data_IF_503307728577
#
_entry.id   IF_503307728577
#
_cell.length_a   1.000
_cell.length_b   1.000
_cell.length_c   1.000
_cell.angle_alpha   90.00
_cell.angle_beta   90.00
_cell.angle_gamma   90.00
#
_symmetry.space_group_name_H-M   'P 1'
#
loop_
_entity.id
_entity.type
_entity.pdbx_description
1 polymer ?
#
# COMPACT_ATOMS: atom_id res chain seq x y z
N UNK A 1 60.17 -54.24 37.33
CA UNK A 1 61.94 -54.16 37.56
C UNK A 1 61.75 -52.19 37.41
N UNK A 2 62.69 -51.78 38.18
CA UNK A 2 63.29 -50.24 38.06
C UNK A 2 62.69 -49.28 37.34
N UNK A 3 62.70 -48.31 37.84
CA UNK A 3 63.27 -47.36 39.13
C UNK A 3 62.59 -45.91 39.24
N UNK A 4 62.37 -45.62 40.54
CA UNK A 4 62.05 -43.72 40.87
C UNK A 4 63.12 -43.27 40.33
N UNK A 5 63.52 -41.97 40.82
CA UNK A 5 62.91 -41.10 42.25
C UNK A 5 62.10 -39.45 40.96
N UNK A 6 61.96 -39.10 42.30
CA UNK A 6 61.57 -37.37 41.80
C UNK A 6 63.01 -36.55 42.18
N UNK A 7 62.69 -35.29 41.60
CA UNK A 7 62.46 -33.95 42.93
C UNK A 7 61.71 -32.88 42.47
N UNK A 8 61.40 -32.03 43.35
CA UNK A 8 61.31 -31.39 44.88
C UNK A 8 60.29 -30.23 45.12
N UNK A 9 60.37 -30.34 46.38
CA UNK A 9 59.27 -29.08 46.57
C UNK A 9 60.40 -27.57 46.98
N UNK A 10 59.72 -26.15 46.46
CA UNK A 10 60.07 -24.87 47.11
C UNK A 10 58.34 -24.36 47.68
N UNK A 11 58.56 -23.73 48.97
CA UNK A 11 57.76 -23.20 49.97
C UNK A 11 57.03 -21.44 49.20
N UNK A 12 55.98 -21.62 49.84
CA UNK A 12 55.23 -20.10 49.83
C UNK A 12 56.37 -18.91 50.80
N UNK A 13 56.31 -17.96 50.45
CA UNK A 13 56.78 -16.51 51.11
C UNK A 13 55.70 -16.15 51.87
N UNK A 14 54.94 -15.14 52.77
CA UNK A 14 54.17 -14.55 53.44
C UNK A 14 54.47 -13.02 53.55
N UNK A 15 54.26 -12.42 52.69
CA UNK A 15 54.33 -10.80 52.89
C UNK A 15 52.79 -10.11 52.34
N UNK A 16 52.22 -9.45 53.18
CA UNK A 16 51.82 -8.20 54.31
C UNK A 16 50.86 -7.77 54.61
N UNK A 17 49.63 -7.56 55.70
CA UNK A 17 48.91 -6.83 55.96
C UNK A 17 49.30 -5.13 55.86
N UNK A 18 48.60 -4.20 54.48
CA UNK A 18 48.53 -3.15 55.52
C UNK A 18 47.16 -2.11 54.94
N UNK A 19 46.15 -2.00 56.27
CA UNK A 19 45.27 -1.36 56.20
C UNK A 19 45.82 0.29 56.43
N UNK A 20 44.88 0.81 55.41
CA UNK A 20 45.33 2.71 55.74
C UNK A 20 43.55 3.23 55.28
N UNK A 21 43.42 3.89 56.37
CA UNK A 21 41.92 4.51 56.57
C UNK A 21 41.61 5.44 55.01
N UNK A 22 40.39 5.62 55.14
CA UNK A 22 40.20 6.48 54.21
C UNK A 22 39.50 7.93 54.60
N UNK A 23 39.68 9.30 53.86
CA UNK A 23 39.00 10.22 54.46
C UNK A 23 38.14 10.36 52.81
N UNK A 24 36.80 9.73 52.47
CA UNK A 24 35.75 10.46 53.59
C UNK A 24 35.31 11.98 53.44
N UNK A 25 35.06 12.80 52.65
CA UNK A 25 35.13 13.80 52.30
C UNK A 25 34.21 14.57 50.93
N UNK A 26 35.12 13.57 49.33
CA UNK A 26 34.47 14.49 48.62
C UNK A 26 33.36 13.09 47.65
N UNK A 27 32.88 12.22 48.16
CA UNK A 27 32.14 10.95 47.61
C UNK A 27 30.48 11.76 48.00
N UNK A 28 30.25 12.21 48.71
CA UNK A 28 28.82 13.21 49.69
C UNK A 28 28.09 13.82 48.18
N UNK A 29 29.31 14.90 47.52
CA UNK A 29 28.67 15.77 46.83
C UNK A 29 27.81 15.14 45.75
N UNK A 30 28.27 14.10 45.41
CA UNK A 30 27.89 13.63 43.75
C UNK A 30 26.74 12.48 43.89
N UNK A 31 26.19 12.61 44.99
CA UNK A 31 25.16 11.56 45.14
C UNK A 31 23.85 12.27 45.55
N UNK A 32 24.08 13.49 45.73
CA UNK A 32 23.01 14.31 46.31
C UNK A 32 22.04 15.41 45.12
N UNK A 33 22.23 14.76 44.00
CA UNK A 33 21.98 15.84 42.92
C UNK A 33 21.25 14.66 41.98
N UNK A 34 20.61 13.60 42.49
CA UNK A 34 19.31 12.90 41.22
C UNK A 34 18.09 13.95 41.31
N UNK A 35 17.63 15.09 40.83
CA UNK A 35 17.01 15.40 40.99
C UNK A 35 16.16 14.41 39.94
N UNK A 36 14.88 14.01 40.16
CA UNK A 36 14.37 12.85 39.40
C UNK A 36 13.47 14.31 38.25
N UNK A 37 14.38 14.61 37.42
CA UNK A 37 13.94 15.08 36.48
C UNK A 37 14.02 14.15 35.24
N UNK A 38 12.86 13.92 34.90
CA UNK A 38 12.98 13.33 33.21
C UNK A 38 13.90 14.00 32.35
N UNK A 39 14.78 14.36 31.57
CA UNK A 39 15.97 14.78 30.65
C UNK A 39 15.23 14.91 29.94
N UNK A 40 14.55 16.62 29.39
CA UNK A 40 13.52 16.87 28.73
C UNK A 40 14.52 16.92 27.48
N UNK A 41 15.71 16.58 27.38
CA UNK A 41 16.11 15.76 25.66
C UNK A 41 15.76 14.64 25.71
N UNK A 42 15.88 13.71 26.46
CA UNK A 42 15.11 12.17 26.30
C UNK A 42 13.80 12.26 26.31
N UNK A 43 13.14 12.72 26.61
CA UNK A 43 11.59 13.08 26.55
C UNK A 43 11.40 13.95 25.01
N UNK A 44 12.25 14.74 24.94
CA UNK A 44 12.10 15.25 23.64
C UNK A 44 12.64 14.21 22.25
N UNK A 45 13.63 13.56 22.24
CA UNK A 45 13.80 12.64 21.54
C UNK A 45 12.86 11.40 21.67
N UNK A 46 12.47 10.56 22.68
CA UNK A 46 11.24 9.77 22.57
C UNK A 46 9.78 10.69 22.03
N UNK A 47 9.59 11.90 21.67
CA UNK A 47 8.26 12.60 21.15
C UNK A 47 8.67 12.46 19.95
N UNK A 48 10.00 12.54 19.32
CA UNK A 48 10.88 13.09 18.00
C UNK A 48 10.48 11.52 17.22
N UNK A 49 10.90 10.38 17.62
CA UNK A 49 11.06 9.40 17.40
C UNK A 49 9.33 8.90 17.05
N UNK A 50 8.51 9.21 18.26
CA UNK A 50 6.81 8.87 17.80
C UNK A 50 6.81 9.53 16.79
N UNK A 51 6.79 10.64 16.26
CA UNK A 51 6.51 11.52 15.73
C UNK A 51 6.77 10.63 13.91
N UNK A 52 8.11 10.64 13.89
CA UNK A 52 8.79 10.14 12.79
C UNK A 52 7.95 8.60 12.43
N UNK A 53 8.05 7.59 13.58
CA UNK A 53 7.28 6.41 13.12
C UNK A 53 5.77 7.11 12.68
N UNK A 54 4.72 8.04 13.08
CA UNK A 54 3.50 8.27 12.57
C UNK A 54 3.55 8.90 11.18
N UNK A 55 4.69 9.66 11.13
CA UNK A 55 5.19 9.98 9.47
C UNK A 55 5.27 8.99 8.74
N UNK A 56 6.45 8.08 8.93
CA UNK A 56 6.81 7.09 8.30
C UNK A 56 5.48 6.00 7.66
N UNK A 57 5.03 5.90 8.67
CA UNK A 57 3.22 4.91 8.62
C UNK A 57 2.61 5.80 7.55
N UNK A 58 2.24 6.76 7.60
CA UNK A 58 1.48 7.28 6.88
C UNK A 58 2.27 7.74 5.43
N UNK A 59 3.23 7.56 5.18
CA UNK A 59 3.90 7.94 4.05
C UNK A 59 3.56 6.23 3.11
N UNK A 60 3.66 5.12 4.07
CA UNK A 60 3.60 3.86 3.57
C UNK A 60 1.97 3.37 3.01
N UNK A 61 1.50 4.33 3.71
CA UNK A 61 -0.22 4.40 3.23
C UNK A 61 -0.48 4.64 2.15
N UNK A 62 0.27 6.11 2.21
CA UNK A 62 -0.12 7.10 0.85
C UNK A 62 0.56 6.80 -0.27
N UNK A 63 1.49 5.33 -0.01
CA UNK A 63 2.10 4.68 -1.50
C UNK A 63 1.40 3.80 -1.93
N UNK A 64 0.99 2.78 -0.86
CA UNK A 64 0.22 1.68 -1.00
C UNK A 64 -0.74 1.44 -2.65
N UNK A 65 -0.37 0.12 -3.07
CA UNK A 65 -1.07 -0.34 -4.16
C UNK A 65 -2.01 -0.82 -3.98
N UNK A 66 -3.58 0.13 -3.95
CA UNK A 66 -4.96 -0.53 -3.62
C UNK A 66 -5.55 -1.18 -4.36
N UNK A 67 -5.35 -1.08 -5.78
CA UNK A 67 -5.73 -1.58 -6.68
C UNK A 67 -5.10 -2.02 -8.04
N UNK A 68 -4.75 -3.28 -8.46
CA UNK A 68 -3.26 -3.17 -9.60
C UNK A 68 -4.05 -4.29 -10.54
N UNK A 69 -4.33 -3.75 -12.27
CA UNK A 69 -4.72 -4.82 -13.32
C UNK A 69 -3.75 -4.77 -13.96
N UNK A 70 -3.64 -5.84 -14.71
CA UNK A 70 -2.36 -5.75 -16.34
C UNK A 70 -3.60 -6.16 -17.41
N UNK A 71 -2.89 -5.45 -18.19
CA UNK A 71 -3.32 -5.70 -19.75
C UNK A 71 -2.34 -6.19 -20.41
N UNK A 72 -2.26 -7.29 -21.40
CA UNK A 72 -1.57 -7.86 -22.07
C UNK A 72 -2.33 -8.03 -23.46
N UNK A 73 -1.64 -7.42 -24.45
CA UNK A 73 -2.03 -7.33 -25.98
C UNK A 73 -1.68 -8.92 -26.45
N UNK A 74 -3.14 -9.39 -26.56
CA UNK A 74 -3.22 -11.26 -27.67
C UNK A 74 -2.72 -10.60 -29.20
N UNK A 75 -3.52 -9.97 -29.77
CA UNK A 75 -3.43 -9.88 -30.90
C UNK A 75 -4.16 -8.20 -31.78
N UNK A 76 -3.90 -8.49 -32.91
CA UNK A 76 -4.34 -7.66 -33.52
C UNK A 76 -4.65 -7.49 -35.19
N UNK A 77 -5.93 -8.01 -35.60
CA UNK A 77 -6.05 -7.87 -36.80
C UNK A 77 -6.93 -6.78 -37.61
N UNK A 78 -7.14 -6.91 -39.11
CA UNK A 78 -8.08 -5.82 -39.63
C UNK A 78 -9.36 -6.18 -38.73
N UNK A 79 -10.40 -4.58 -39.46
CA UNK A 79 -11.72 -4.64 -38.42
C UNK A 79 -12.37 -4.98 -39.40
N UNK A 80 -13.39 -5.36 -39.18
CA UNK A 80 -14.61 -6.13 -40.12
C UNK A 80 -15.52 -5.40 -40.40
N UNK A 81 -15.78 -4.55 -39.17
CA UNK A 81 -16.92 -3.30 -39.05
C UNK A 81 -16.06 -1.89 -39.99
N UNK A 82 -14.64 -1.44 -39.82
CA UNK A 82 -14.31 -0.65 -40.46
C UNK A 82 -13.22 -0.74 -40.70
N UNK A 83 -13.44 -0.60 -42.42
CA UNK A 83 -12.46 -0.19 -43.50
C UNK A 83 -11.25 0.30 -43.38
N UNK A 84 -10.10 -0.31 -43.13
CA UNK A 84 -8.34 0.21 -42.85
C UNK A 84 -8.63 0.70 -41.43
N UNK A 85 -9.56 0.10 -40.30
CA UNK A 85 -9.55 -0.26 -39.16
C UNK A 85 -8.66 -1.32 -38.77
N UNK A 86 -8.23 -0.95 -37.41
CA UNK A 86 -7.69 -2.87 -37.07
C UNK A 86 -9.10 -2.90 -35.39
N UNK A 87 -8.92 -4.19 -35.18
CA UNK A 87 -9.64 -4.77 -34.02
C UNK A 87 -8.56 -5.58 -32.95
N UNK A 88 -8.36 -4.84 -31.86
CA UNK A 88 -7.54 -5.38 -31.04
C UNK A 88 -8.35 -6.16 -29.83
N UNK A 89 -7.79 -7.22 -29.38
CA UNK A 89 -7.57 -8.01 -28.39
C UNK A 89 -6.60 -8.38 -27.55
N UNK A 90 -7.13 -8.36 -26.22
CA UNK A 90 -6.44 -8.26 -25.09
C UNK A 90 -7.03 -8.92 -24.31
N UNK A 91 -6.01 -9.49 -22.98
CA UNK A 91 -6.43 -9.95 -21.91
C UNK A 91 -6.27 -9.15 -20.53
N UNK A 92 -7.23 -9.19 -19.43
CA UNK A 92 -7.30 -8.21 -18.44
C UNK A 92 -7.09 -9.25 -17.10
N UNK A 93 -6.40 -8.78 -16.01
CA UNK A 93 -6.70 -9.52 -14.87
C UNK A 93 -6.18 -8.55 -13.86
N UNK A 94 -6.78 -9.13 -12.98
CA UNK A 94 -6.36 -8.00 -11.78
C UNK A 94 -5.53 -8.72 -10.91
N UNK A 95 -4.79 -7.93 -9.61
CA UNK A 95 -3.36 -9.24 -9.38
C UNK A 95 -3.31 -8.31 -8.02
N UNK A 96 -3.02 -9.43 -7.25
CA UNK A 96 -2.83 -8.75 -5.90
C UNK A 96 -1.37 -8.12 -5.46
N UNK A 97 -0.74 -7.83 -4.32
CA UNK A 97 0.33 -7.16 -4.01
C UNK A 97 1.90 -8.07 -4.68
N UNK A 98 1.34 -9.06 -4.41
CA UNK A 98 2.63 -10.29 -4.82
C UNK A 98 2.59 -10.68 -5.96
N UNK A 99 1.37 -10.09 -7.06
CA UNK A 99 1.33 -10.54 -8.25
C UNK A 99 0.84 -11.46 -8.92
N UNK A 100 -0.14 -12.12 -7.34
CA UNK A 100 -1.07 -13.53 -7.94
C UNK A 100 -2.60 -13.12 -8.41
N UNK A 101 -2.86 -13.65 -9.78
CA UNK A 101 -4.09 -13.63 -10.43
C UNK A 101 -5.38 -13.52 -9.05
N UNK A 102 -6.08 -12.43 -8.75
CA UNK A 102 -7.34 -12.35 -8.82
C UNK A 102 -8.30 -12.11 -9.12
N UNK A 103 -9.15 -13.46 -9.02
CA UNK A 103 -10.68 -13.44 -9.26
C UNK A 103 -10.50 -14.51 -10.79
N UNK A 104 -10.84 -14.09 -12.25
CA UNK A 104 -10.62 -14.78 -13.32
C UNK A 104 -10.11 -13.87 -14.22
N UNK A 105 -9.16 -13.97 -15.26
CA UNK A 105 -8.43 -13.33 -16.35
C UNK A 105 -9.90 -13.37 -17.36
N UNK A 106 -10.02 -11.87 -17.89
CA UNK A 106 -11.18 -11.52 -18.88
C UNK A 106 -10.17 -11.28 -20.06
N UNK A 107 -10.74 -12.05 -21.22
CA UNK A 107 -10.16 -11.28 -22.40
C UNK A 107 -11.88 -10.62 -23.56
N UNK A 108 -10.94 -9.40 -23.71
CA UNK A 108 -11.93 -8.72 -24.75
C UNK A 108 -11.47 -8.02 -25.78
N UNK A 109 -12.74 -7.56 -27.10
CA UNK A 109 -12.02 -7.14 -28.00
C UNK A 109 -12.87 -6.49 -28.36
N UNK A 110 -11.82 -4.95 -28.76
CA UNK A 110 -12.23 -3.59 -29.09
C UNK A 110 -12.30 -2.97 -30.46
N UNK A 111 -12.96 -2.28 -31.11
CA UNK A 111 -13.13 -1.59 -32.27
C UNK A 111 -11.05 -0.50 -32.10
N UNK A 112 -10.30 -0.67 -32.84
CA UNK A 112 -8.97 0.45 -32.49
C UNK A 112 -8.14 -0.46 -31.92
N UNK A 113 -7.21 0.56 -31.49
CA UNK A 113 -5.97 0.15 -30.84
C UNK A 113 -5.94 1.36 -29.43
N UNK A 114 -6.45 2.25 -29.19
CA UNK A 114 -6.58 2.48 -27.95
C UNK A 114 -7.42 2.00 -27.07
N UNK A 115 -7.02 1.56 -25.77
CA UNK A 115 -7.94 1.03 -24.87
C UNK A 115 -8.62 2.16 -23.65
N UNK A 116 -9.42 2.44 -23.25
CA UNK A 116 -10.52 3.38 -22.49
C UNK A 116 -11.03 2.58 -21.27
N UNK A 117 -10.41 3.06 -19.76
CA UNK A 117 -10.73 2.90 -18.76
C UNK A 117 -11.70 3.46 -17.89
N UNK A 118 -13.01 3.11 -18.65
CA UNK A 118 -13.88 3.55 -17.11
C UNK A 118 -14.40 3.42 -16.34
N UNK A 119 -13.53 4.66 -14.62
CA UNK A 119 -13.70 3.79 -13.55
C UNK A 119 -14.45 5.09 -12.94
N UNK A 120 -15.15 4.67 -11.92
CA UNK A 120 -15.40 5.72 -11.01
C UNK A 120 -14.61 6.16 -9.70
N UNK A 121 -13.91 6.85 -9.14
CA UNK A 121 -13.33 6.84 -8.09
C UNK A 121 -13.97 7.85 -7.34
N UNK A 122 -13.78 7.26 -5.32
CA UNK A 122 -14.18 7.77 -4.84
C UNK A 122 -13.08 8.32 -3.34
N UNK A 123 -13.00 9.60 -3.26
CA UNK A 123 -12.01 10.07 -2.51
C UNK A 123 -12.38 10.72 -1.09
N UNK A 124 -12.22 10.07 0.18
CA UNK A 124 -12.24 10.49 1.32
C UNK A 124 -10.99 11.61 1.93
N UNK A 125 -11.81 12.18 3.12
CA UNK A 125 -11.01 13.57 3.76
C UNK A 125 -9.85 12.85 4.38
N UNK A 126 -8.62 13.93 4.35
CA UNK A 126 -7.35 13.33 4.97
C UNK A 126 -7.26 13.45 6.43
N UNK A 127 -7.89 13.51 7.24
CA UNK A 127 -8.45 13.13 8.37
C UNK A 127 -8.61 11.74 8.23
N UNK A 128 -8.88 10.94 7.49
CA UNK A 128 -8.51 9.41 7.77
C UNK A 128 -7.08 8.57 7.45
N UNK A 129 -6.64 9.02 6.88
CA UNK A 129 -5.22 8.91 6.32
C UNK A 129 -4.64 9.06 7.99
N UNK A 130 -4.67 10.33 9.13
CA UNK A 130 -4.22 10.77 9.75
C UNK A 130 -4.38 9.89 11.26
N UNK A 131 -6.28 9.30 11.34
CA UNK A 131 -6.60 8.53 11.96
C UNK A 131 -6.36 6.86 12.08
N UNK A 132 -5.33 6.40 11.16
CA UNK A 132 -4.92 5.19 9.79
C UNK A 132 -6.62 4.48 10.09
N UNK A 133 -7.16 4.83 9.55
CA UNK A 133 -8.15 3.97 8.58
C UNK A 133 -7.97 3.44 7.47
N UNK A 134 -7.75 2.36 7.28
CA UNK A 134 -7.38 1.63 6.56
C UNK A 134 -8.03 1.81 4.68
N UNK A 135 -9.18 2.21 4.84
CA UNK A 135 -10.41 1.69 3.94
C UNK A 135 -10.50 3.57 3.48
N UNK A 136 -10.89 4.15 4.76
CA UNK A 136 -11.55 5.55 4.08
C UNK A 136 -9.80 6.76 4.10
N UNK A 137 -9.06 5.77 4.43
CA UNK A 137 -6.97 6.78 4.23
C UNK A 137 -6.93 6.51 2.71
N UNK A 138 -7.75 5.49 2.64
CA UNK A 138 -7.48 5.17 0.62
C UNK A 138 -9.05 5.50 -0.31
N UNK A 139 -7.97 6.05 -1.26
CA UNK A 139 -8.87 6.02 -2.89
C UNK A 139 -9.34 5.14 -3.04
N UNK A 140 -10.90 4.72 -3.21
CA UNK A 140 -11.25 3.72 -3.70
C UNK A 140 -11.75 3.68 -5.17
N UNK A 141 -12.47 2.53 -5.82
CA UNK A 141 -12.40 2.63 -7.04
C UNK A 141 -13.67 1.92 -7.99
N UNK A 142 -14.41 1.98 -8.82
CA UNK A 142 -15.39 0.76 -9.54
C UNK A 142 -14.58 0.67 -10.68
N UNK A 143 -14.45 -0.27 -11.27
CA UNK A 143 -14.03 -0.66 -12.66
C UNK A 143 -15.15 -0.50 -13.27
N UNK A 144 -15.74 0.41 -14.19
CA UNK A 144 -16.82 0.53 -14.62
C UNK A 144 -17.17 -0.17 -15.91
N UNK A 145 -16.49 0.37 -17.21
CA UNK A 145 -15.80 -0.83 -18.46
C UNK A 145 -14.46 -0.21 -19.10
N UNK A 146 -14.59 -1.42 -19.72
CA UNK A 146 -13.85 -1.12 -21.07
C UNK A 146 -14.08 -0.78 -22.50
N UNK A 147 -13.35 0.00 -23.15
CA UNK A 147 -14.27 0.15 -24.71
C UNK A 147 -12.72 0.54 -25.30
N UNK A 148 -13.04 0.80 -27.01
CA UNK A 148 -12.13 1.00 -27.92
C UNK A 148 -12.10 2.51 -28.26
N UNK A 149 -11.31 3.09 -29.21
CA UNK A 149 -11.76 4.65 -29.32
C UNK A 149 -12.86 4.67 -30.38
N UNK A 150 -12.95 3.72 -31.12
CA UNK A 150 -14.54 3.55 -32.12
C UNK A 150 -15.18 3.05 -31.70
N UNK A 151 -15.37 2.58 -29.91
CA UNK A 151 -16.78 2.20 -29.49
C UNK A 151 -17.87 3.38 -28.85
N UNK A 152 -18.99 3.23 -28.66
CA UNK A 152 -19.52 4.46 -27.41
C UNK A 152 -19.33 3.85 -25.90
N UNK A 153 -19.27 4.47 -25.31
CA UNK A 153 -19.27 3.55 -23.75
C UNK A 153 -20.77 2.63 -23.53
N UNK A 154 -21.71 2.83 -24.62
CA UNK A 154 -22.78 2.05 -23.79
C UNK A 154 -22.13 0.51 -24.63
N UNK A 155 -21.53 0.48 -25.72
CA UNK A 155 -20.81 -1.09 -26.13
C UNK A 155 -19.75 -1.31 -25.43
N UNK A 156 -19.59 -0.66 -24.56
CA UNK A 156 -17.68 -1.24 -23.56
C UNK A 156 -18.21 -2.50 -22.95
N UNK A 157 -17.92 -3.19 -22.55
CA UNK A 157 -17.20 -4.60 -21.85
C UNK A 157 -17.42 -3.55 -20.25
N UNK A 158 -18.06 -4.65 -19.33
CA UNK A 158 -18.36 -4.13 -17.96
C UNK A 158 -17.22 -5.27 -16.97
N UNK A 159 -17.11 -4.45 -15.95
CA UNK A 159 -16.03 -4.48 -15.07
C UNK A 159 -16.40 -5.46 -14.20
N UNK A 160 -16.73 -4.41 -13.17
CA UNK A 160 -17.13 -4.26 -11.85
C UNK A 160 -18.68 -4.55 -12.27
N UNK A 161 -19.40 -5.45 -11.55
CA UNK A 161 -20.80 -5.19 -11.14
C UNK A 161 -21.24 -4.16 -10.27
N UNK A 162 -21.78 -2.97 -10.52
CA UNK A 162 -22.68 -2.13 -9.72
C UNK A 162 -23.49 -2.87 -8.43
N UNK A 163 -23.19 -2.33 -6.93
CA UNK A 163 -23.52 -2.72 -6.10
C UNK A 163 -22.63 -4.06 -5.36
N UNK A 164 -22.10 -4.58 -6.29
CA UNK A 164 -21.05 -5.38 -5.75
C UNK A 164 -19.50 -5.35 -5.53
N UNK A 165 -18.84 -5.41 -4.18
CA UNK A 165 -17.56 -5.39 -4.34
C UNK A 165 -16.80 -5.86 -4.86
N UNK A 166 -15.98 -5.62 -5.43
CA UNK A 166 -14.68 -6.25 -5.87
C UNK A 166 -13.77 -6.84 -5.39
N UNK A 167 -13.39 -7.76 -6.06
CA UNK A 167 -12.18 -9.03 -5.32
C UNK A 167 -11.02 -8.12 -4.40
N UNK A 168 -10.62 -7.21 -5.35
CA UNK A 168 -9.15 -6.43 -4.55
C UNK A 168 -9.72 -6.15 -3.92
N UNK A 169 -10.43 -5.61 -3.39
CA UNK A 169 -11.15 -4.82 -2.17
C UNK A 169 -11.78 -6.15 -1.06
N UNK A 170 -11.05 -7.25 -0.61
CA UNK A 170 -11.03 -8.41 -0.42
C UNK A 170 -10.60 -8.10 1.58
N UNK A 171 -10.67 -9.88 2.00
CA UNK A 171 -10.05 -9.72 3.37
C UNK A 171 -10.93 -9.40 4.11
N UNK A 172 -10.71 -8.44 5.33
CA UNK A 172 -11.56 -8.54 6.22
C UNK A 172 -13.01 -8.01 7.16
N UNK A 173 -13.17 -8.82 7.63
CA UNK A 173 -14.44 -8.65 8.51
C UNK A 173 -14.11 -7.82 9.80
N UNK A 174 -13.24 -6.66 9.21
CA UNK A 174 -13.06 -5.28 10.35
C UNK A 174 -14.36 -5.16 10.89
N UNK A 175 -14.22 -4.00 11.61
CA UNK A 175 -14.68 -3.07 12.53
C UNK A 175 -15.50 -2.38 11.32
N UNK A 176 -15.52 -1.85 10.18
CA UNK A 176 -16.27 -1.77 8.78
C UNK A 176 -16.70 -2.35 8.22
N UNK A 177 -16.79 -3.26 8.25
CA UNK A 177 -17.92 -4.74 7.11
C UNK A 177 -18.70 -4.26 6.80
N UNK A 178 -19.98 -3.55 7.96
CA UNK A 178 -21.04 -2.62 7.22
C UNK A 178 -21.38 -1.72 6.68
N UNK A 179 -20.12 -0.56 6.66
CA UNK A 179 -20.23 0.77 6.14
C UNK A 179 -19.10 0.02 4.61
N UNK A 180 -18.62 -0.76 4.48
CA UNK A 180 -17.97 -1.72 2.83
C UNK A 180 -19.18 -1.53 2.65
N UNK A 181 -19.66 -2.33 2.92
CA UNK A 181 -21.33 -3.54 2.22
C UNK A 181 -22.45 -1.86 1.86
N UNK A 182 -22.78 -1.09 2.26
CA UNK A 182 -23.28 0.37 2.50
C UNK A 182 -22.64 0.80 1.03
N UNK A 183 -21.35 1.54 1.47
CA UNK A 183 -20.73 1.85 0.07
C UNK A 183 -21.06 0.99 -0.89
N UNK A 184 -20.66 0.04 -0.92
CA UNK A 184 -20.39 -0.81 -2.50
C UNK A 184 -22.04 -0.91 -3.17
N UNK A 185 -22.95 -1.12 -2.17
CA UNK A 185 -24.07 -1.46 -2.79
C UNK A 185 -24.63 0.16 -3.40
N UNK A 186 -24.38 1.19 -2.27
CA UNK A 186 -25.48 2.42 -2.32
C UNK A 186 -24.13 3.66 -2.87
N UNK A 187 -23.35 3.14 -3.44
CA UNK A 187 -22.01 3.61 -4.66
C UNK A 187 -22.41 5.28 -5.11
N UNK A 188 -23.25 5.01 -5.92
CA UNK A 188 -23.97 6.31 -6.70
C UNK A 188 -24.55 7.58 -5.73
N UNK A 189 -25.00 6.93 -4.49
CA UNK A 189 -25.91 7.84 -3.63
C UNK A 189 -24.88 8.80 -3.12
N UNK A 190 -23.16 8.24 -2.31
CA UNK A 190 -22.07 9.06 -2.63
C UNK A 190 -22.09 10.18 -2.96
N UNK A 191 -22.07 10.01 -4.47
CA UNK A 191 -22.02 10.99 -5.35
C UNK A 191 -22.74 11.69 -5.58
N UNK A 192 -24.46 11.72 -5.36
CA UNK A 192 -25.46 12.43 -5.64
C UNK A 192 -26.22 13.27 -4.57
N UNK A 193 -25.61 12.62 -3.04
CA UNK A 193 -26.53 13.43 -2.04
C UNK A 193 -24.85 14.02 -1.42
N UNK A 194 -25.07 15.60 -1.05
CA UNK A 194 -23.85 16.39 -0.42
C UNK A 194 -23.99 15.95 0.84
N UNK A 195 -25.03 15.70 1.87
CA UNK A 195 -25.67 15.36 3.43
C UNK A 195 -24.78 13.73 3.68
N UNK A 196 -25.31 13.08 2.71
CA UNK A 196 -24.40 11.28 2.39
C UNK A 196 -23.19 11.70 2.22
N UNK A 197 -22.29 12.58 1.69
CA UNK A 197 -21.37 12.11 0.78
C UNK A 197 -20.40 12.81 2.87
N UNK A 198 -20.88 13.92 2.87
CA UNK A 198 -20.25 14.53 4.06
C UNK A 198 -20.08 14.39 5.46
N UNK A 199 -21.07 13.16 5.90
CA UNK A 199 -21.55 12.50 6.98
C UNK A 199 -20.89 10.93 6.82
N UNK A 200 -20.29 10.58 5.69
CA UNK A 200 -19.42 9.64 5.27
C UNK A 200 -18.05 10.13 5.15
N UNK A 201 -17.39 11.58 5.16
CA UNK A 201 -16.20 11.88 5.29
C UNK A 201 -15.42 11.70 3.56
N UNK A 202 -16.69 11.43 2.81
CA UNK A 202 -16.74 12.05 0.96
C UNK A 202 -16.25 13.48 1.20
N UNK A 203 -15.15 13.67 0.38
CA UNK A 203 -14.36 15.19 -0.37
C UNK A 203 -14.61 15.33 -1.77
N UNK A 204 -14.50 14.13 -2.42
CA UNK A 204 -14.74 13.59 -3.76
C UNK A 204 -15.07 12.63 -4.34
N UNK A 205 -16.14 12.66 -5.68
CA UNK A 205 -16.53 11.39 -6.40
C UNK A 205 -16.57 12.11 -7.74
N UNK A 206 -15.89 11.25 -8.43
CA UNK A 206 -15.74 11.34 -10.15
C UNK A 206 -15.28 10.36 -11.05
N UNK A 207 -15.34 10.33 -12.20
CA UNK A 207 -15.70 9.31 -13.42
C UNK A 207 -13.89 9.56 -13.46
N UNK A 208 -12.71 8.84 -13.69
CA UNK A 208 -11.93 8.97 -14.45
C UNK A 208 -12.14 7.55 -15.86
N UNK A 209 -11.39 8.18 -17.12
CA UNK A 209 -11.25 7.28 -18.09
C UNK A 209 -10.21 7.70 -18.82
N UNK A 210 -8.85 6.79 -18.21
CA UNK A 210 -7.86 7.06 -18.89
C UNK A 210 -7.78 5.88 -20.15
N UNK A 211 -6.48 6.55 -21.09
CA UNK A 211 -6.40 5.25 -22.22
C UNK A 211 -5.24 5.51 -22.61
N UNK A 212 -4.60 4.06 -23.15
CA UNK A 212 -2.89 4.04 -23.80
C UNK A 212 -3.43 3.02 -25.34
N UNK A 213 -2.46 3.32 -25.52
CA UNK A 213 -2.47 2.80 -26.84
C UNK A 213 -1.75 1.39 -26.80
N UNK A 214 -2.28 0.02 -27.02
CA UNK A 214 -1.57 -1.14 -27.27
C UNK A 214 -1.15 -1.37 -28.46
N UNK A 215 0.58 -1.68 -28.04
CA UNK A 215 1.90 -1.64 -28.84
C UNK A 215 1.78 -3.32 -28.60
N UNK A 216 2.20 -3.30 -30.18
CA UNK A 216 2.29 -4.87 -30.11
C UNK A 216 3.76 -5.93 -29.26
N UNK A 217 3.35 -6.98 -28.62
CA UNK A 217 4.46 -7.33 -27.41
C UNK A 217 4.48 -6.32 -26.64
N UNK A 218 3.70 -5.69 -25.82
CA UNK A 218 3.40 -4.84 -24.25
C UNK A 218 2.25 -5.24 -23.73
N UNK A 219 2.79 -5.56 -22.99
CA UNK A 219 1.48 -5.78 -21.59
C UNK A 219 1.69 -4.26 -20.84
N UNK A 220 0.48 -3.70 -19.92
CA UNK A 220 0.48 -2.78 -19.13
C UNK A 220 -0.12 -2.32 -17.97
N UNK A 221 0.85 -1.90 -16.87
CA UNK A 221 -0.39 -2.22 -15.44
C UNK A 221 -0.90 -0.78 -14.97
N UNK A 222 -1.89 -1.20 -14.60
CA UNK A 222 -2.80 -0.22 -14.36
C UNK A 222 -2.61 -0.28 -12.67
N UNK A 223 -2.68 1.12 -12.28
CA UNK A 223 -2.64 1.26 -11.12
C UNK A 223 -3.18 1.78 -10.21
N UNK A 224 -3.88 2.14 -9.31
CA UNK A 224 -4.58 2.47 -8.22
C UNK A 224 -3.52 2.85 -6.96
N UNK A 225 -2.96 3.99 -6.48
CA UNK A 225 -2.78 4.30 -5.53
C UNK A 225 -3.26 4.82 -4.37
N UNK A 226 -3.49 4.72 -3.18
CA UNK A 226 -3.94 5.10 -1.78
C UNK A 226 -4.08 6.90 -2.11
N UNK A 227 -3.31 7.41 -2.30
CA UNK A 227 -3.43 8.78 -2.12
C UNK A 227 -3.69 9.37 -3.84
N UNK A 228 -3.80 8.13 -5.01
CA UNK A 228 -3.83 8.84 -6.09
C UNK A 228 -5.10 8.96 -7.29
N UNK A 229 -4.82 8.96 -8.47
CA UNK A 229 -5.47 9.10 -9.74
C UNK A 229 -5.16 7.45 -10.00
N UNK A 230 -5.65 6.93 -11.38
CA UNK A 230 -5.54 5.76 -11.91
C UNK A 230 -4.44 6.33 -12.86
N UNK A 231 -3.31 5.29 -13.12
CA UNK A 231 -2.05 5.16 -13.63
C UNK A 231 -2.29 4.12 -14.76
N UNK A 232 -1.62 4.54 -15.68
CA UNK A 232 -1.41 3.57 -16.44
C UNK A 232 0.09 3.14 -17.07
N UNK A 233 1.04 1.95 -17.07
CA UNK A 233 2.47 2.22 -17.29
C UNK A 233 2.67 0.87 -18.13
N UNK A 234 3.24 1.20 -19.44
CA UNK A 234 3.80 -0.10 -19.68
C UNK A 234 4.77 -0.92 -19.32
N UNK A 235 4.95 -1.76 -19.58
CA UNK A 235 5.66 -3.26 -18.51
C UNK A 235 6.84 -3.72 -19.77
N UNK A 236 7.80 -3.26 -18.95
CA UNK A 236 8.93 -3.49 -20.28
C UNK A 236 9.33 -5.13 -20.35
N UNK A 237 9.83 -5.30 -21.19
CA UNK A 237 10.52 -6.81 -21.73
C UNK A 237 11.26 -7.50 -20.70
N UNK A 238 11.80 -7.36 -19.71
CA UNK A 238 12.91 -7.30 -18.24
C UNK A 238 11.99 -7.77 -17.25
N UNK A 239 12.23 -9.10 -16.67
CA UNK A 239 13.12 -9.39 -16.68
C UNK A 239 12.52 -11.09 -16.66
#
# INVERSE_FOLDING_TARGET
>A
MSRLPAPSRRRRGRVGLNLLLVPAALAAGWLAGRGRGEDPHLARIAELERQVQDLEFRIELLRERRRVAILDRIEQAPSEQRPGGVRTRFRFREVDPAGATLGREQEFEIEGDLVYLDAQVIKFDDEFVERRDLLRGSTLLLFRRLFGEYQTPAEGFPIDTAGVRPAAYGGDAGPDAAFQEELWRDFWRYANDPAVARQSGVRAMHGEAPYVKLAPGRAYEIQLRTSGGLTIRTLDDRE
#
